data_IF_093834947169
#
_entry.id   IF_093834947169
#
_cell.length_a   1.000
_cell.length_b   1.000
_cell.length_c   1.000
_cell.angle_alpha   90.00
_cell.angle_beta   90.00
_cell.angle_gamma   90.00
#
_symmetry.space_group_name_H-M   'P 1'
#
loop_
_entity.id
_entity.type
_entity.pdbx_description
1 polymer ?
#
# COMPACT_ATOMS: atom_id res chain seq x y z
N UNK A 1 -19.30 61.55 0.70
CA UNK A 1 -18.84 60.99 -0.46
C UNK A 1 -17.28 60.46 -0.04
N UNK A 2 -16.64 61.03 0.56
CA UNK A 2 -15.03 60.76 1.28
C UNK A 2 -14.79 59.37 2.06
N UNK A 3 -15.96 59.74 2.84
CA UNK A 3 -15.89 58.37 4.17
C UNK A 3 -16.49 56.74 4.08
N UNK A 4 -17.16 56.64 2.42
CA UNK A 4 -17.02 55.32 1.71
C UNK A 4 -16.17 54.73 0.91
N UNK A 5 -15.54 55.94 0.50
CA UNK A 5 -13.99 55.74 -0.27
C UNK A 5 -12.88 55.10 0.68
N UNK A 6 -13.16 55.66 2.13
CA UNK A 6 -12.07 55.23 3.08
C UNK A 6 -12.33 53.62 3.45
N UNK A 7 -13.62 53.43 3.93
CA UNK A 7 -14.06 52.43 4.30
C UNK A 7 -13.88 51.20 3.32
N UNK A 8 -14.18 51.40 2.29
CA UNK A 8 -13.78 50.24 0.81
C UNK A 8 -12.63 50.09 0.99
N UNK A 9 -11.50 51.22 0.67
CA UNK A 9 -10.18 51.08 0.49
C UNK A 9 -9.44 50.41 1.98
N UNK A 10 -10.23 50.43 2.78
CA UNK A 10 -9.46 49.52 4.21
C UNK A 10 -9.84 48.09 4.29
N UNK A 11 -11.04 48.20 3.85
CA UNK A 11 -11.53 46.51 3.25
C UNK A 11 -11.14 45.20 2.56
N UNK A 12 -10.71 46.83 1.36
CA UNK A 12 -9.28 45.84 0.21
C UNK A 12 -8.61 45.79 0.50
N UNK A 13 -7.64 46.52 1.51
CA UNK A 13 -6.52 46.00 2.27
C UNK A 13 -5.82 45.26 3.04
N UNK A 14 -7.60 44.96 3.84
CA UNK A 14 -7.45 43.68 4.98
C UNK A 14 -7.75 42.64 4.14
N UNK A 15 -8.75 42.32 3.27
CA UNK A 15 -8.56 41.40 2.28
C UNK A 15 -7.34 40.61 1.37
N UNK A 16 -6.56 41.61 1.12
CA UNK A 16 -5.44 41.41 0.16
C UNK A 16 -4.07 41.10 1.38
N UNK A 17 -4.13 41.68 2.45
CA UNK A 17 -3.30 41.44 3.67
C UNK A 17 -3.67 39.81 4.54
N UNK A 18 -4.91 39.42 4.47
CA UNK A 18 -5.36 38.21 4.11
C UNK A 18 -5.03 36.87 3.89
N UNK A 19 -5.28 37.32 2.51
CA UNK A 19 -4.99 36.58 1.20
C UNK A 19 -3.53 36.30 0.93
N UNK A 20 -2.63 37.09 1.25
CA UNK A 20 -1.33 36.94 1.12
C UNK A 20 -0.85 36.37 2.53
N UNK A 21 -1.14 36.78 3.59
CA UNK A 21 -0.52 35.59 4.68
C UNK A 21 -1.12 33.96 4.66
N UNK A 22 -2.12 34.00 4.18
CA UNK A 22 -3.12 32.54 3.82
C UNK A 22 -2.07 31.94 2.87
N UNK A 23 -1.50 32.56 1.60
CA UNK A 23 -0.73 32.16 0.82
C UNK A 23 0.67 31.78 1.06
N UNK A 24 0.77 32.81 1.87
CA UNK A 24 2.46 32.67 2.72
C UNK A 24 2.22 31.09 3.68
N UNK A 25 1.56 31.14 4.50
CA UNK A 25 1.60 30.20 5.16
C UNK A 25 1.34 28.90 4.47
N UNK A 26 0.25 28.78 3.79
CA UNK A 26 0.19 27.62 2.62
C UNK A 26 1.53 27.12 1.93
N UNK A 27 2.19 27.95 1.33
CA UNK A 27 3.87 28.02 1.08
C UNK A 27 4.15 27.38 1.82
N UNK A 28 4.91 27.94 2.99
CA UNK A 28 5.44 27.34 4.56
C UNK A 28 5.33 26.14 4.82
N UNK A 29 4.07 25.60 4.59
CA UNK A 29 3.45 24.44 5.13
C UNK A 29 3.94 23.41 4.35
N UNK A 30 3.76 23.91 2.56
CA UNK A 30 3.90 23.03 1.73
C UNK A 30 5.36 22.66 1.47
N UNK A 31 6.30 23.80 1.38
CA UNK A 31 7.67 23.55 1.68
C UNK A 31 8.32 22.78 3.16
N UNK A 32 7.50 22.79 4.04
CA UNK A 32 7.56 21.63 5.32
C UNK A 32 7.48 20.52 5.04
N UNK A 33 6.55 20.01 4.48
CA UNK A 33 6.10 18.67 3.83
C UNK A 33 6.79 17.58 2.87
N UNK A 34 7.66 18.80 1.58
CA UNK A 34 8.36 18.59 0.97
C UNK A 34 9.96 18.49 1.62
N UNK A 35 9.96 19.37 2.60
CA UNK A 35 11.37 19.10 3.37
C UNK A 35 11.28 17.63 3.97
N UNK A 36 10.51 17.22 4.99
CA UNK A 36 10.14 16.36 5.57
C UNK A 36 10.24 15.05 4.49
N UNK A 37 9.65 14.88 3.91
CA UNK A 37 9.64 13.72 2.72
C UNK A 37 10.87 13.54 2.04
N UNK A 38 11.81 14.55 1.99
CA UNK A 38 13.09 14.49 1.19
C UNK A 38 13.86 13.74 2.45
N UNK A 39 14.01 14.23 3.48
CA UNK A 39 14.26 13.57 5.39
C UNK A 39 14.16 11.95 5.30
N UNK A 40 12.91 12.03 4.64
CA UNK A 40 11.92 10.28 5.21
C UNK A 40 13.05 9.88 4.38
N UNK A 41 12.50 9.71 2.88
CA UNK A 41 13.44 9.17 1.66
C UNK A 41 14.90 8.72 1.98
N UNK A 42 15.73 9.86 3.01
CA UNK A 42 17.12 9.72 3.04
C UNK A 42 17.00 8.56 4.15
N UNK A 43 16.09 8.25 5.28
CA UNK A 43 16.01 7.82 6.35
C UNK A 43 15.98 6.89 6.05
N UNK A 44 14.83 6.60 5.34
CA UNK A 44 14.67 5.10 4.99
C UNK A 44 15.53 4.46 4.14
N UNK A 45 15.97 5.00 3.11
CA UNK A 45 17.67 4.30 2.13
C UNK A 45 16.68 3.48 1.43
N UNK A 46 17.87 2.67 0.77
CA UNK A 46 17.73 1.19 0.31
C UNK A 46 18.74 0.32 0.39
N UNK A 47 18.34 -0.29 1.89
CA UNK A 47 19.56 -1.44 2.15
C UNK A 47 19.08 -2.79 1.39
N UNK A 48 18.29 -2.96 1.04
CA UNK A 48 18.24 -3.94 0.51
C UNK A 48 18.36 -4.18 -1.43
N UNK A 49 18.98 -5.29 -1.11
CA UNK A 49 20.01 -5.35 -2.94
C UNK A 49 18.17 -6.18 -3.17
N UNK A 50 16.83 -5.89 -3.18
CA UNK A 50 15.76 -6.62 -3.49
C UNK A 50 14.99 -7.34 -2.74
N UNK A 51 13.46 -7.72 -2.60
CA UNK A 51 12.92 -9.09 -1.73
C UNK A 51 13.41 -10.30 -2.43
N UNK A 52 13.37 -11.52 -1.40
CA UNK A 52 13.65 -12.51 -1.78
C UNK A 52 12.89 -13.43 -2.88
N UNK A 53 13.10 -13.75 -3.79
CA UNK A 53 12.42 -14.82 -4.65
C UNK A 53 11.70 -15.87 -3.84
N UNK A 54 9.97 -16.25 -3.86
CA UNK A 54 9.64 -16.82 -3.08
C UNK A 54 8.39 -17.60 -3.87
N UNK A 55 9.04 -17.37 -5.24
CA UNK A 55 8.27 -18.43 -6.46
C UNK A 55 8.82 -19.89 -5.92
N UNK A 56 7.32 -20.68 -5.97
CA UNK A 56 7.49 -22.44 -5.66
C UNK A 56 6.41 -22.49 -5.05
N UNK A 57 7.08 -23.96 -4.60
CA UNK A 57 6.04 -24.90 -4.02
C UNK A 57 6.09 -25.10 -2.46
N UNK A 58 5.13 -24.64 -2.04
CA UNK A 58 4.65 -24.86 -0.12
C UNK A 58 3.83 -26.29 0.05
N UNK A 59 4.45 -26.87 1.04
CA UNK A 59 3.77 -27.95 1.60
C UNK A 59 4.40 -29.31 1.58
N UNK A 60 4.59 -30.34 1.96
CA UNK A 60 4.89 -31.73 1.54
C UNK A 60 3.47 -32.84 1.19
N UNK A 61 2.35 -31.98 1.56
CA UNK A 61 1.40 -33.05 1.47
C UNK A 61 1.20 -33.76 -0.35
N UNK A 62 0.83 -34.68 -0.41
CA UNK A 62 0.43 -35.56 -1.85
C UNK A 62 -0.69 -34.52 -2.52
N UNK A 63 -0.75 -34.27 -4.04
CA UNK A 63 -1.73 -34.02 -4.80
C UNK A 63 -1.20 -32.62 -5.79
N UNK A 64 -2.03 -32.51 -6.58
CA UNK A 64 -2.05 -31.27 -7.60
C UNK A 64 -2.13 -29.82 -6.59
N UNK A 65 -1.08 -29.20 -6.98
CA UNK A 65 -0.89 -27.96 -5.98
C UNK A 65 -2.20 -27.12 -6.01
N UNK A 66 -2.42 -26.47 -5.13
CA UNK A 66 -3.17 -25.02 -5.51
C UNK A 66 -2.49 -24.02 -5.96
N UNK A 67 -2.81 -22.94 -6.94
CA UNK A 67 -2.01 -22.38 -7.92
C UNK A 67 -2.76 -21.03 -6.85
N UNK A 68 -1.65 -20.02 -6.24
CA UNK A 68 -1.17 -19.03 -5.75
C UNK A 68 -1.04 -18.25 -6.18
N UNK A 69 -1.41 -17.17 -6.81
CA UNK A 69 -1.28 -15.71 -7.65
C UNK A 69 -1.12 -14.48 -6.37
N UNK A 70 0.03 -14.20 -5.84
CA UNK A 70 0.49 -12.85 -5.33
C UNK A 70 0.88 -11.69 -6.51
N UNK A 71 0.26 -10.49 -6.30
CA UNK A 71 0.19 -9.27 -6.66
C UNK A 71 0.26 -7.95 -6.23
N UNK A 72 1.02 -7.34 -6.11
CA UNK A 72 0.91 -5.83 -5.45
C UNK A 72 2.18 -4.54 -5.59
N UNK A 73 2.97 -4.33 -4.59
CA UNK A 73 3.82 -3.51 -4.11
C UNK A 73 5.21 -4.12 -3.89
N UNK A 74 5.92 -3.15 -2.73
CA UNK A 74 6.73 -3.97 -2.41
C UNK A 74 6.74 -4.74 -0.91
N UNK A 75 5.56 -4.55 -0.57
CA UNK A 75 5.16 -5.46 0.46
C UNK A 75 4.39 -6.83 -0.13
N UNK A 76 3.70 -6.96 -1.22
CA UNK A 76 3.70 -8.07 -1.69
C UNK A 76 5.19 -9.07 -2.31
N UNK A 77 5.95 -8.20 -2.68
CA UNK A 77 7.31 -9.06 -3.07
C UNK A 77 7.91 -9.45 -1.83
N UNK A 78 7.29 -8.74 -0.70
CA UNK A 78 8.59 -9.27 0.46
C UNK A 78 9.29 -8.33 0.86
N UNK A 79 9.74 -7.47 0.44
CA UNK A 79 10.64 -6.00 1.10
C UNK A 79 10.76 -6.45 2.26
N UNK A 80 12.35 -6.38 2.68
CA UNK A 80 12.24 -6.37 4.24
C UNK A 80 12.34 -7.67 4.75
N UNK A 81 12.16 -8.91 3.90
CA UNK A 81 12.20 -10.19 4.56
C UNK A 81 13.75 -10.55 4.83
N UNK A 82 14.31 -11.51 5.36
CA UNK A 82 15.48 -12.26 5.10
C UNK A 82 15.78 -13.35 4.37
N UNK A 83 14.61 -14.17 3.75
CA UNK A 83 14.89 -15.10 3.28
C UNK A 83 13.34 -15.06 2.72
N UNK A 84 13.04 -16.25 1.23
CA UNK A 84 12.15 -16.65 0.58
C UNK A 84 10.80 -17.26 1.76
N UNK A 85 11.00 -17.53 2.98
CA UNK A 85 10.09 -18.30 3.83
C UNK A 85 9.48 -17.43 4.82
N UNK A 86 9.98 -16.19 4.83
CA UNK A 86 9.35 -15.28 5.47
C UNK A 86 8.88 -13.74 5.05
N UNK A 87 8.37 -14.07 3.89
CA UNK A 87 7.87 -13.16 2.54
C UNK A 87 6.28 -13.51 3.42
N UNK A 88 5.36 -12.35 2.85
CA UNK A 88 3.98 -12.89 2.94
C UNK A 88 3.34 -13.61 1.96
N UNK A 89 3.67 -14.14 0.55
CA UNK A 89 3.65 -15.24 -0.24
C UNK A 89 4.21 -16.38 0.44
N UNK A 90 5.03 -16.47 0.63
CA UNK A 90 5.36 -17.90 1.41
C UNK A 90 4.39 -18.19 2.53
N UNK A 91 4.11 -17.31 3.42
CA UNK A 91 4.07 -17.45 4.49
C UNK A 91 2.00 -17.76 4.08
N UNK A 92 1.89 -17.19 3.18
CA UNK A 92 0.19 -17.12 2.88
C UNK A 92 -0.01 -18.85 2.21
N UNK A 93 0.99 -19.40 1.42
CA UNK A 93 0.97 -20.35 0.57
C UNK A 93 1.71 -21.54 1.80
N UNK A 94 2.18 -21.18 2.69
CA UNK A 94 2.52 -22.45 3.89
C UNK A 94 1.07 -22.36 4.91
N UNK A 95 0.78 -21.51 5.19
CA UNK A 95 -0.88 -21.81 6.16
C UNK A 95 -1.74 -22.22 5.16
N UNK A 96 -2.30 -21.86 3.95
CA UNK A 96 -2.60 -22.57 3.23
C UNK A 96 -2.71 -24.30 2.87
N UNK A 97 -1.44 -24.31 2.11
CA UNK A 97 -1.21 -25.85 2.38
C UNK A 97 -1.49 -26.54 3.42
N UNK A 98 -1.68 -26.24 4.65
CA UNK A 98 -1.58 -26.85 5.69
C UNK A 98 -2.98 -26.94 6.01
N UNK A 99 -3.95 -25.76 5.74
CA UNK A 99 -4.92 -25.87 5.94
C UNK A 99 -6.06 -27.09 4.82
N UNK A 100 -5.61 -26.85 3.36
CA UNK A 100 -6.01 -27.72 2.41
C UNK A 100 -5.80 -28.84 2.05
N UNK A 101 -4.53 -29.19 3.50
CA UNK A 101 -3.98 -30.70 2.92
C UNK A 101 -3.67 -31.18 1.43
N UNK A 102 -2.83 -30.19 0.81
CA UNK A 102 -2.22 -30.19 -0.66
C UNK A 102 -1.45 -28.52 -0.71
N UNK A 103 -0.22 -29.36 -1.55
CA UNK A 103 0.71 -28.60 -1.66
C UNK A 103 0.24 -27.11 -2.50
N UNK A 104 0.75 -25.95 -2.89
CA UNK A 104 0.44 -24.71 -2.92
C UNK A 104 1.48 -24.46 -3.89
N UNK A 105 1.48 -24.31 -5.33
CA UNK A 105 2.50 -23.19 -5.83
C UNK A 105 2.22 -21.72 -5.61
N UNK A 106 2.90 -20.81 -5.88
CA UNK A 106 3.13 -19.61 -5.54
C UNK A 106 3.61 -18.91 -6.65
N UNK A 107 2.86 -18.42 -7.28
CA UNK A 107 3.58 -17.14 -8.28
C UNK A 107 3.15 -15.49 -7.95
N UNK A 108 4.17 -14.65 -7.75
CA UNK A 108 4.40 -14.05 -7.21
C UNK A 108 4.97 -12.88 -8.07
N UNK A 109 3.85 -11.89 -8.82
CA UNK A 109 4.18 -10.72 -9.87
C UNK A 109 4.38 -9.49 -9.46
N UNK A 110 4.62 -9.25 -8.28
CA UNK A 110 4.53 -8.16 -7.28
C UNK A 110 5.97 -7.33 -7.73
N UNK A 111 5.78 -5.82 -8.10
CA UNK A 111 7.16 -5.25 -8.10
C UNK A 111 7.08 -3.80 -6.93
N UNK A 112 8.37 -3.94 -6.69
CA UNK A 112 8.86 -3.17 -5.73
C UNK A 112 8.52 -1.70 -6.15
N UNK A 113 7.53 -1.17 -5.42
CA UNK A 113 7.74 0.60 -6.28
C UNK A 113 6.24 0.79 -6.83
N UNK A 114 5.59 -0.65 -7.36
CA UNK A 114 4.19 -0.27 -7.89
C UNK A 114 3.20 0.24 -7.44
N UNK A 115 2.80 0.87 -8.42
CA UNK A 115 1.56 1.36 -8.14
C UNK A 115 0.42 0.72 -8.65
N UNK A 116 -0.82 1.22 -8.17
CA UNK A 116 -2.30 0.86 -8.77
C UNK A 116 -2.44 0.27 -9.78
N UNK A 117 -2.38 1.23 -10.67
CA UNK A 117 -1.64 1.52 -12.15
C UNK A 117 -0.92 0.55 -12.62
N UNK A 118 -0.12 0.04 -12.12
CA UNK A 118 0.85 -1.85 -12.55
C UNK A 118 0.09 -2.65 -12.33
N UNK A 119 -1.61 -2.98 -11.45
CA UNK A 119 -1.40 -4.51 -11.70
C UNK A 119 -2.30 -4.85 -12.77
N UNK A 120 -2.51 -4.49 -13.64
CA UNK A 120 -2.56 -4.76 -15.42
C UNK A 120 -1.32 -5.71 -15.89
N UNK A 121 -0.32 -4.78 -15.26
CA UNK A 121 0.70 -5.85 -16.57
C UNK A 121 1.45 -6.84 -15.78
N UNK A 122 1.21 -6.99 -14.01
CA UNK A 122 1.88 -7.60 -13.16
C UNK A 122 0.41 -8.66 -13.87
N UNK A 123 -0.41 -8.90 -13.47
CA UNK A 123 -2.00 -9.92 -13.76
C UNK A 123 -1.48 -10.49 -14.81
N UNK A 124 -1.32 -9.43 -16.21
CA UNK A 124 -0.77 -10.01 -17.59
C UNK A 124 0.57 -10.91 -17.77
N UNK A 125 1.52 -10.60 -16.78
CA UNK A 125 2.52 -11.79 -16.90
C UNK A 125 2.09 -12.59 -15.99
N UNK A 126 1.62 -13.00 -15.01
CA UNK A 126 1.20 -13.82 -14.33
C UNK A 126 -0.05 -14.59 -15.13
N UNK A 127 -0.98 -14.47 -15.30
CA UNK A 127 -1.45 -15.40 -16.28
C UNK A 127 -0.62 -16.20 -17.92
N UNK A 128 0.24 -15.21 -17.98
CA UNK A 128 1.62 -16.00 -18.77
C UNK A 128 2.03 -16.96 -18.54
N UNK A 129 2.05 -17.61 -16.86
CA UNK A 129 2.84 -18.43 -16.57
C UNK A 129 2.08 -19.19 -15.49
N UNK A 130 1.04 -19.40 -15.52
CA UNK A 130 -0.79 -19.74 -14.67
C UNK A 130 -1.81 -19.20 -15.41
N UNK A 131 -1.43 -20.50 -16.02
CA UNK A 131 -3.27 -20.07 -17.11
C UNK A 131 -4.84 -19.86 -16.20
N UNK A 132 -4.51 -20.55 -15.18
CA UNK A 132 -5.65 -20.71 -14.46
C UNK A 132 -5.63 -20.76 -12.78
N UNK A 133 -5.01 -19.36 -12.07
CA UNK A 133 -4.94 -19.46 -10.27
C UNK A 133 -6.24 -19.78 -9.84
N UNK A 134 -6.12 -20.67 -8.62
CA UNK A 134 -7.07 -20.88 -7.79
C UNK A 134 -7.33 -19.92 -7.11
N UNK A 135 -6.80 -18.59 -6.63
CA UNK A 135 -6.90 -18.06 -5.99
C UNK A 135 -6.06 -16.55 -5.84
N UNK A 136 -5.97 -15.56 -5.69
CA UNK A 136 -5.39 -13.99 -5.87
C UNK A 136 -4.86 -13.43 -4.28
N UNK A 137 -4.42 -12.79 -4.26
CA UNK A 137 -4.08 -11.70 -3.30
C UNK A 137 -3.10 -10.60 -3.59
N UNK A 138 -3.41 -9.72 -3.63
CA UNK A 138 -2.84 -8.08 -4.02
C UNK A 138 -2.90 -7.08 -2.82
N UNK A 139 -1.63 -6.88 -2.57
CA UNK A 139 -1.44 -5.97 -1.60
C UNK A 139 -0.86 -4.91 -2.05
N UNK A 140 -1.33 -3.09 -2.49
CA UNK A 140 -1.19 -2.57 -3.17
C UNK A 140 -1.87 -0.81 -2.07
N UNK A 141 -1.44 -0.07 -2.53
CA UNK A 141 -1.64 1.05 -2.43
C UNK A 141 -0.77 2.25 -1.10
N UNK A 142 0.18 1.57 -0.79
CA UNK A 142 1.35 2.97 -0.51
C UNK A 142 2.17 3.87 -1.13
N UNK A 143 2.37 3.06 -2.13
CA UNK A 143 3.05 3.74 -3.34
C UNK A 143 1.74 4.97 -4.10
N UNK A 144 0.95 4.58 -4.05
CA UNK A 144 -0.20 5.44 -4.46
C UNK A 144 -0.38 6.61 -3.85
N UNK A 145 -0.62 6.68 -2.59
CA UNK A 145 -0.45 6.89 -1.67
C UNK A 145 0.81 8.61 -1.38
N UNK A 146 1.86 7.64 -1.31
CA UNK A 146 3.62 8.44 -1.54
C UNK A 146 3.33 9.32 -2.81
N UNK A 147 3.00 8.84 -3.77
CA UNK A 147 3.15 9.75 -4.87
C UNK A 147 2.06 10.23 -5.11
N UNK A 148 0.91 10.72 -4.32
CA UNK A 148 -0.37 11.60 -4.37
C UNK A 148 -0.73 10.83 -5.55
N UNK A 149 -1.18 10.12 -6.15
CA UNK A 149 -1.81 8.86 -6.79
C UNK A 149 -3.74 9.71 -6.63
N UNK A 150 -4.25 10.18 -7.65
CA UNK A 150 -6.26 10.25 -7.58
C UNK A 150 -6.35 9.21 -6.82
N UNK A 151 -7.15 8.98 -5.81
CA UNK A 151 -7.63 8.26 -4.88
C UNK A 151 -8.35 7.50 -5.85
N UNK A 152 -9.01 7.83 -6.57
CA UNK A 152 -10.33 7.25 -7.63
C UNK A 152 -9.73 6.76 -8.62
N UNK A 153 -8.40 7.09 -8.92
CA UNK A 153 -7.65 6.23 -10.37
C UNK A 153 -7.30 5.25 -9.65
N UNK A 154 -6.49 5.29 -8.42
CA UNK A 154 -5.85 4.10 -8.07
C UNK A 154 -6.61 3.03 -7.97
N UNK A 155 -8.14 3.45 -7.15
CA UNK A 155 -9.21 2.82 -7.03
C UNK A 155 -10.13 1.85 -8.56
N UNK A 156 -9.74 2.79 -8.85
CA UNK A 156 -10.30 1.96 -10.86
C UNK A 156 -9.72 1.07 -11.24
N UNK A 157 -8.24 0.73 -10.92
CA UNK A 157 -7.25 0.20 -11.71
C UNK A 157 -6.78 -1.23 -10.83
N UNK A 158 -7.37 -0.86 -9.78
CA UNK A 158 -7.49 -2.23 -8.23
C UNK A 158 -8.94 -2.59 -8.66
N UNK A 159 -10.17 -1.71 -8.80
CA UNK A 159 -11.28 -2.32 -9.00
C UNK A 159 -11.34 -3.38 -10.83
N UNK A 160 -10.55 -2.72 -11.28
CA UNK A 160 -10.45 -3.59 -13.01
C UNK A 160 -9.73 -4.61 -13.27
N UNK A 161 -8.75 -5.06 -11.93
CA UNK A 161 -8.17 -6.07 -12.18
C UNK A 161 -8.88 -6.81 -11.47
N UNK A 162 -9.34 -6.71 -10.19
CA UNK A 162 -10.34 -7.72 -9.24
C UNK A 162 -11.61 -7.91 -10.16
N UNK A 163 -12.14 -7.12 -11.13
CA UNK A 163 -12.99 -7.68 -11.81
C UNK A 163 -12.61 -8.66 -12.73
N UNK A 164 -11.40 -8.43 -13.40
CA UNK A 164 -10.91 -9.45 -14.21
C UNK A 164 -10.86 -10.78 -13.88
N UNK A 165 -9.97 -10.79 -12.79
CA UNK A 165 -9.81 -12.02 -11.70
C UNK A 165 -11.41 -12.64 -11.98
N UNK A 166 -12.21 -12.18 -11.20
CA UNK A 166 -13.97 -12.45 -11.21
C UNK A 166 -14.52 -13.19 -12.50
N UNK A 167 -14.05 -12.48 -13.67
CA UNK A 167 -14.14 -13.18 -14.50
C UNK A 167 -13.78 -14.69 -15.17
N UNK A 168 -12.83 -14.77 -14.33
CA UNK A 168 -11.80 -16.29 -13.94
C UNK A 168 -12.26 -17.30 -13.23
N UNK A 169 -13.18 -16.84 -12.59
CA UNK A 169 -14.29 -17.33 -11.45
C UNK A 169 -12.92 -17.38 -10.25
N UNK A 170 -11.65 -16.62 -10.33
CA UNK A 170 -11.00 -17.08 -9.03
C UNK A 170 -11.31 -15.86 -8.63
N UNK A 171 -11.03 -16.39 -7.32
CA UNK A 171 -11.69 -15.84 -5.90
C UNK A 171 -10.16 -14.54 -5.39
N UNK A 172 -10.76 -13.77 -5.11
CA UNK A 172 -9.45 -12.67 -4.48
C UNK A 172 -9.76 -12.01 -3.14
N UNK A 173 -8.38 -12.02 -2.54
CA UNK A 173 -8.23 -11.39 -1.17
C UNK A 173 -7.81 -10.12 -1.51
N UNK A 174 -7.45 -9.32 -0.95
CA UNK A 174 -7.42 -7.49 -1.03
C UNK A 174 -6.50 -7.16 0.05
N UNK A 175 -5.49 -7.18 0.63
CA UNK A 175 -5.25 -6.27 1.84
C UNK A 175 -4.92 -4.79 1.11
N UNK A 176 -5.93 -4.02 1.73
CA UNK A 176 -6.05 -2.38 1.83
C UNK A 176 -4.79 -2.06 2.37
N UNK A 177 -4.87 -0.67 1.54
CA UNK A 177 -3.75 -0.08 1.87
C UNK A 177 -2.93 0.47 3.34
N UNK A 178 -2.20 -0.24 3.76
CA UNK A 178 -1.63 -0.01 5.52
C UNK A 178 -1.84 1.21 5.56
N UNK A 179 -1.79 1.38 7.46
CA UNK A 179 -1.64 2.99 7.70
C UNK A 179 -0.03 3.58 7.90
N UNK A 180 0.01 4.15 6.92
CA UNK A 180 1.30 4.84 6.51
C UNK A 180 1.93 5.76 8.14
N UNK A 181 0.98 6.27 8.85
CA UNK A 181 0.83 7.28 9.48
C UNK A 181 1.73 6.71 10.87
N UNK A 182 1.75 5.14 10.77
CA UNK A 182 2.77 4.13 11.78
C UNK A 182 4.24 4.14 11.06
N UNK A 183 4.89 4.75 10.52
CA UNK A 183 5.83 4.45 9.93
C UNK A 183 7.16 5.95 10.87
N UNK A 184 7.61 5.11 11.78
CA UNK A 184 8.00 5.85 12.72
C UNK A 184 9.31 7.14 12.33
N UNK A 185 9.52 6.73 11.14
CA UNK A 185 10.75 7.91 10.76
C UNK A 185 10.23 9.27 10.01
N UNK A 186 8.81 9.14 9.56
CA UNK A 186 8.06 10.55 9.35
C UNK A 186 7.51 11.18 10.26
N UNK A 187 8.07 12.72 10.12
CA UNK A 187 7.92 13.33 11.57
C UNK A 187 6.16 14.16 11.24
N UNK A 188 5.55 14.59 12.67
CA UNK A 188 4.93 15.62 12.23
C UNK A 188 5.12 16.91 11.64
N UNK A 189 4.21 17.43 10.61
CA UNK A 189 2.82 16.99 10.07
C UNK A 189 2.46 15.72 9.48
N UNK A 190 3.80 15.29 8.29
CA UNK A 190 3.15 14.53 7.17
C UNK A 190 2.73 13.33 7.95
N UNK A 191 3.48 12.68 9.08
CA UNK A 191 2.40 10.96 9.30
C UNK A 191 1.30 11.36 9.10
N UNK A 192 0.66 12.46 10.12
CA UNK A 192 -0.69 12.64 10.15
C UNK A 192 -1.21 12.43 8.87
N UNK A 193 -1.08 13.52 8.18
CA UNK A 193 -1.11 13.39 6.39
C UNK A 193 -1.26 12.38 5.90
N UNK A 194 -0.26 11.52 6.14
CA UNK A 194 0.01 9.88 5.03
C UNK A 194 -1.18 9.31 6.11
N UNK A 195 -0.96 8.99 7.35
CA UNK A 195 -2.24 8.34 8.28
C UNK A 195 -3.66 8.84 7.43
N UNK A 196 -4.04 10.04 7.48
CA UNK A 196 -5.32 10.25 6.64
C UNK A 196 -5.47 9.82 5.64
N UNK A 197 -4.89 10.07 4.12
CA UNK A 197 -4.62 9.56 3.04
C UNK A 197 -4.38 8.09 2.77
N UNK A 198 -3.71 7.11 3.42
CA UNK A 198 -3.64 5.69 3.29
C UNK A 198 -5.16 5.29 4.09
N UNK A 199 -5.85 5.66 5.22
CA UNK A 199 -7.10 5.31 5.51
C UNK A 199 -8.34 5.58 4.77
N UNK A 200 -8.35 6.66 3.90
CA UNK A 200 -9.20 7.36 3.24
C UNK A 200 -9.00 6.59 1.51
N UNK A 201 -7.79 6.08 1.29
CA UNK A 201 -7.63 5.19 0.09
C UNK A 201 -7.76 3.38 0.45
N UNK A 202 -7.60 3.02 1.95
CA UNK A 202 -8.27 1.69 2.40
C UNK A 202 -9.38 1.94 2.01
N UNK A 203 -10.22 2.81 2.91
CA UNK A 203 -11.68 2.48 2.74
C UNK A 203 -12.18 2.52 1.02
N UNK A 204 -11.78 3.27 0.67
CA UNK A 204 -12.30 3.52 -0.91
C UNK A 204 -12.01 1.62 -1.76
N UNK A 205 -10.80 1.45 -1.25
CA UNK A 205 -10.24 0.03 -1.90
C UNK A 205 -11.25 -0.59 -1.35
N UNK A 206 -11.64 -0.54 0.27
CA UNK A 206 -12.89 -1.80 0.55
C UNK A 206 -14.07 -1.95 -0.02
N UNK A 207 -14.71 -0.85 -0.19
CA UNK A 207 -16.11 -0.45 -0.72
C UNK A 207 -15.75 -0.87 -2.36
N UNK A 208 -14.62 -0.56 -3.13
CA UNK A 208 -14.55 -1.40 -4.78
C UNK A 208 -13.92 -2.66 -4.67
N UNK A 209 -13.32 -3.35 -3.68
CA UNK A 209 -13.31 -4.14 -3.89
C UNK A 209 -14.67 -5.17 -3.25
N UNK A 210 -15.08 -5.25 -2.36
CA UNK A 210 -16.57 -5.97 -1.99
C UNK A 210 -17.52 -5.70 -3.25
N UNK A 211 -18.01 -3.99 -4.20
CA UNK A 211 -18.54 -4.38 -5.54
C UNK A 211 -17.64 -5.48 -6.31
N UNK A 212 -16.88 -5.36 -6.50
CA UNK A 212 -16.32 -6.33 -7.27
C UNK A 212 -16.33 -7.86 -6.98
N UNK A 213 -16.87 -8.53 -6.29
CA UNK A 213 -16.94 -9.29 -5.57
C UNK A 213 -15.96 -10.02 -5.31
N UNK A 214 -15.23 -9.52 -4.53
CA UNK A 214 -13.96 -10.06 -3.81
C UNK A 214 -14.08 -9.85 -2.51
N UNK A 215 -12.49 -10.31 -1.56
CA UNK A 215 -12.90 -9.93 -0.12
C UNK A 215 -11.70 -9.30 0.21
N UNK A 216 -12.27 -8.17 0.88
CA UNK A 216 -11.07 -7.33 1.65
C UNK A 216 -10.45 -7.73 2.76
N UNK A 217 -9.51 -7.07 2.87
CA UNK A 217 -8.49 -7.38 4.75
C UNK A 217 -8.45 -5.91 4.89
N UNK A 218 -8.45 -4.85 6.14
CA UNK A 218 -8.27 -3.74 6.55
C UNK A 218 -6.90 -4.11 7.14
N UNK A 219 -5.41 -3.56 6.42
CA UNK A 219 -4.13 -3.94 6.97
C UNK A 219 -4.22 -2.75 7.92
N UNK A 220 -4.58 -1.69 7.81
CA UNK A 220 -4.62 -0.49 8.59
C UNK A 220 -5.24 -0.69 10.07
N UNK A 221 -6.09 -1.25 10.17
CA UNK A 221 -6.97 -1.75 11.43
C UNK A 221 -6.53 -2.79 12.06
N UNK A 222 -6.18 -3.84 11.23
CA UNK A 222 -5.91 -5.18 11.73
C UNK A 222 -4.59 -5.26 12.03
N UNK A 223 -3.23 -4.90 11.71
CA UNK A 223 -1.92 -4.50 11.92
C UNK A 223 -1.48 -3.23 12.38
N UNK A 224 -1.97 -2.25 12.32
CA UNK A 224 -1.54 -0.97 12.62
C UNK A 224 -1.38 -0.73 14.03
N UNK A 225 -1.84 -1.19 15.21
CA UNK A 225 -1.99 -0.92 16.50
C UNK A 225 -0.79 -1.68 16.72
N UNK A 226 -0.13 -2.55 16.15
CA UNK A 226 0.56 -3.64 16.69
C UNK A 226 1.99 -2.99 15.82
N UNK A 227 1.97 -2.59 14.83
CA UNK A 227 2.99 -1.73 14.52
C UNK A 227 3.09 -0.22 14.83
N UNK A 228 2.40 0.42 15.38
CA UNK A 228 2.65 1.44 16.33
C UNK A 228 3.22 1.31 17.51
N UNK A 229 2.83 0.06 18.56
CA UNK A 229 2.80 -0.36 19.39
C UNK A 229 4.78 -0.50 19.60
N UNK A 230 5.05 -1.32 18.95
CA UNK A 230 6.14 -2.42 18.56
C UNK A 230 7.01 -1.83 17.13
N UNK A 231 7.26 -0.69 17.01
CA UNK A 231 8.27 -0.42 15.73
C UNK A 231 9.34 -1.11 15.42
N UNK A 232 10.27 -1.32 16.20
CA UNK A 232 11.60 -1.53 16.26
C UNK A 232 11.30 -3.19 16.14
N UNK A 233 10.52 -4.05 15.86
CA UNK A 233 9.58 -5.11 15.71
C UNK A 233 9.53 -5.51 14.56
N UNK A 234 8.46 -4.49 14.86
CA UNK A 234 7.51 -4.83 13.31
C UNK A 234 8.56 -4.31 12.22
N UNK A 235 8.86 -3.16 11.83
CA UNK A 235 9.88 -2.96 10.75
C UNK A 235 11.02 -3.39 10.68
N UNK A 236 11.45 -3.60 9.50
CA UNK A 236 12.76 -4.08 8.96
C UNK A 236 14.01 -2.64 9.39
N UNK A 237 15.25 -3.38 9.08
CA UNK A 237 16.20 -1.90 8.96
C UNK A 237 16.47 -0.75 8.75
N UNK A 238 15.37 -0.45 7.26
CA UNK A 238 14.84 0.65 6.91
C UNK A 238 13.52 1.31 7.45
N UNK A 239 12.60 0.91 8.28
CA UNK A 239 11.69 1.27 9.13
C UNK A 239 10.46 1.76 8.46
N UNK A 240 10.61 1.16 6.93
CA UNK A 240 9.08 1.24 6.53
C UNK A 240 8.78 0.07 6.20
N UNK A 241 9.03 -0.75 5.67
CA UNK A 241 8.79 -2.55 5.28
C UNK A 241 8.74 -3.20 6.17
N UNK A 242 7.70 -4.21 6.36
CA UNK A 242 7.54 -5.32 7.40
C UNK A 242 9.00 -6.29 7.49
N UNK A 243 9.38 -6.41 8.80
CA UNK A 243 10.46 -7.23 9.22
C UNK A 243 9.59 -8.83 9.10
N UNK A 244 10.47 -9.75 9.36
CA UNK A 244 9.70 -11.09 9.50
C UNK A 244 9.18 -11.35 9.99
N UNK A 245 9.05 -9.98 11.24
CA UNK A 245 7.97 -10.42 12.46
C UNK A 245 6.75 -9.90 12.56
N UNK A 246 7.36 -8.74 11.60
CA UNK A 246 5.92 -7.66 10.62
C UNK A 246 4.58 -8.96 9.99
N UNK A 247 5.66 -9.65 8.91
CA UNK A 247 5.10 -10.66 7.87
C UNK A 247 3.95 -11.38 8.77
N UNK A 248 4.85 -12.12 10.06
CA UNK A 248 4.31 -13.33 10.67
C UNK A 248 3.21 -12.99 11.49
N UNK A 249 2.61 -11.52 11.21
CA UNK A 249 0.78 -11.33 11.73
C UNK A 249 0.00 -10.71 10.78
#
# INVERSE_FOLDING_TARGET
>A
MAELGRVAARAALGAVGTAAASATLAGLGYGLIQAEAKITRKIVGNPFDGAPDDDGVYGAAPGEPVQLLVLGDSTAAGMGADNRYQTIGAILSTGLAAIMGRPVELTNEAVIGAESSDLPAQLSKALARVDQPDVAVILIGANDVTHRIDRSVSVQHLQRTVRYLRTLDVPVVVGTCPDLGTVEPIPFPLNALLRRWSRELAAAQTVAVVEAGARSVSMADLLGPEFEASPSVMFSVDRFHPSPAGYAR
#
